data_IF_628407009546
#
_entry.id   IF_628407009546
#
_cell.length_a   1.000
_cell.length_b   1.000
_cell.length_c   1.000
_cell.angle_alpha   90.00
_cell.angle_beta   90.00
_cell.angle_gamma   90.00
#
_symmetry.space_group_name_H-M   'P 1'
#
loop_
_entity.id
_entity.type
_entity.pdbx_description
1 polymer ?
#
# COMPACT_ATOMS: atom_id res chain seq x y z
N UNK A 1 -2.63 -19.57 12.07
CA UNK A 1 -2.20 -20.42 10.91
C UNK A 1 -2.48 -19.10 9.89
N UNK A 2 -1.69 -18.49 8.70
CA UNK A 2 -1.96 -18.14 7.96
C UNK A 2 -2.72 -18.66 6.73
N UNK A 3 -3.95 -17.89 6.11
CA UNK A 3 -5.01 -18.25 4.87
C UNK A 3 -3.84 -18.35 3.35
N UNK A 4 -4.03 -19.40 2.75
CA UNK A 4 -3.11 -19.17 1.59
C UNK A 4 -3.96 -18.65 0.06
N UNK A 5 -3.45 -17.81 -0.15
CA UNK A 5 -4.03 -17.07 -1.52
C UNK A 5 -3.20 -17.47 -2.98
N UNK A 6 -3.68 -17.67 -3.77
CA UNK A 6 -3.12 -17.57 -5.14
C UNK A 6 -3.73 -16.34 -6.27
N UNK A 7 -2.80 -15.83 -6.74
CA UNK A 7 -2.79 -14.30 -7.19
C UNK A 7 -2.93 -14.68 -9.25
N UNK A 8 -3.75 -13.93 -9.48
CA UNK A 8 -3.61 -14.14 -11.09
C UNK A 8 -4.19 -13.05 -11.69
N UNK A 9 -4.28 -12.89 -12.83
CA UNK A 9 -4.31 -11.50 -13.71
C UNK A 9 -3.10 -10.14 -13.71
N UNK A 10 -4.36 -9.21 -13.86
CA UNK A 10 -3.37 -8.25 -13.85
C UNK A 10 -2.91 -7.90 -12.44
N UNK A 11 -1.91 -8.05 -12.04
CA UNK A 11 -1.09 -7.72 -10.79
C UNK A 11 -0.41 -6.45 -10.48
N UNK A 12 -0.77 -5.15 -10.06
CA UNK A 12 0.19 -3.96 -9.69
C UNK A 12 1.65 -4.02 -10.23
N UNK A 13 2.24 -3.19 -10.45
CA UNK A 13 3.68 -2.95 -10.05
C UNK A 13 4.42 -3.08 -8.92
N UNK A 14 4.90 -3.75 -8.74
CA UNK A 14 5.53 -4.03 -6.49
C UNK A 14 4.90 -5.05 -6.12
N UNK A 15 3.43 -5.69 -6.82
CA UNK A 15 2.96 -6.08 -5.60
C UNK A 15 3.44 -7.68 -4.46
N UNK A 16 4.53 -8.34 -5.24
CA UNK A 16 4.83 -9.32 -4.44
C UNK A 16 5.70 -8.73 -3.08
N UNK A 17 6.01 -7.08 -3.23
CA UNK A 17 7.24 -6.86 -2.51
C UNK A 17 6.08 -5.99 -1.39
N UNK A 18 4.96 -5.58 -1.76
CA UNK A 18 3.90 -5.03 -1.04
C UNK A 18 3.23 -5.89 0.07
N UNK A 19 2.96 -7.25 -0.81
CA UNK A 19 2.18 -8.16 -0.37
C UNK A 19 2.79 -9.07 0.51
N UNK A 20 4.02 -9.07 0.61
CA UNK A 20 4.99 -9.94 1.32
C UNK A 20 5.33 -8.84 2.85
N UNK A 21 4.76 -7.73 2.52
CA UNK A 21 4.90 -6.88 3.71
C UNK A 21 3.30 -6.31 4.24
N UNK A 22 2.23 -6.55 4.06
CA UNK A 22 1.03 -6.43 4.06
C UNK A 22 0.02 -7.70 4.41
N UNK A 23 0.34 -8.51 3.72
CA UNK A 23 0.05 -10.02 4.18
C UNK A 23 -0.41 -10.61 5.18
N UNK A 24 1.28 -10.88 5.71
CA UNK A 24 1.25 -11.50 7.52
C UNK A 24 0.15 -10.48 8.37
N UNK A 25 0.45 -9.39 8.29
CA UNK A 25 -1.09 -8.33 9.12
C UNK A 25 -2.23 -8.73 8.63
N UNK A 26 -2.59 -9.11 7.52
CA UNK A 26 -3.90 -10.07 7.45
C UNK A 26 -4.27 -11.24 7.88
N UNK A 27 -3.29 -11.79 8.26
CA UNK A 27 -3.28 -13.18 8.27
C UNK A 27 -3.00 -14.22 6.61
N UNK A 28 -2.66 -13.28 5.58
CA UNK A 28 -2.43 -13.76 4.41
C UNK A 28 -1.26 -14.28 4.25
N UNK A 29 -0.94 -15.71 3.56
CA UNK A 29 0.10 -16.09 3.04
C UNK A 29 -0.34 -16.37 1.56
N UNK A 30 1.42 -16.16 0.42
CA UNK A 30 1.08 -16.03 -1.00
C UNK A 30 1.17 -17.58 -0.96
N UNK A 31 0.95 -18.17 -2.11
CA UNK A 31 1.00 -19.44 -2.65
C UNK A 31 1.43 -19.38 -4.12
N UNK A 32 2.05 -20.27 -4.73
CA UNK A 32 2.09 -20.23 -6.62
C UNK A 32 0.72 -20.85 -7.06
N UNK A 33 0.41 -22.00 -6.06
CA UNK A 33 -1.11 -22.69 -6.20
C UNK A 33 -1.23 -23.43 -5.01
N UNK A 34 -2.58 -23.67 -4.76
CA UNK A 34 -3.77 -24.07 -3.99
C UNK A 34 -3.97 -22.60 -3.37
N UNK A 35 -4.74 -23.06 -2.54
CA UNK A 35 -5.40 -22.00 -1.44
C UNK A 35 -6.41 -21.31 -2.33
N UNK A 36 -7.18 -20.22 -1.63
CA UNK A 36 -8.12 -19.40 -2.27
C UNK A 36 -7.84 -18.60 -3.30
N UNK A 37 -8.07 -18.96 -4.80
CA UNK A 37 -7.72 -18.05 -6.28
C UNK A 37 -8.73 -16.73 -5.62
N UNK A 38 -7.27 -15.53 -6.11
CA UNK A 38 -7.72 -14.23 -6.44
C UNK A 38 -7.06 -13.78 -7.56
N UNK A 39 -8.48 -13.46 -8.14
CA UNK A 39 -8.10 -13.25 -9.90
C UNK A 39 -7.89 -11.48 -9.60
N UNK A 40 -7.30 -10.38 -10.36
CA UNK A 40 -6.98 -8.95 -9.97
C UNK A 40 -7.20 -8.96 -11.21
N UNK A 41 -7.89 -7.65 -11.85
CA UNK A 41 -8.42 -6.91 -13.23
C UNK A 41 -8.56 -5.89 -12.60
N UNK A 42 -7.58 -4.83 -13.36
CA UNK A 42 -7.62 -3.52 -13.83
C UNK A 42 -8.87 -2.88 -14.42
N UNK A 43 -9.68 -1.61 -13.43
CA UNK A 43 -11.05 -1.14 -14.21
C UNK A 43 -11.14 0.17 -13.41
N UNK A 44 -12.37 0.72 -13.18
CA UNK A 44 -12.56 2.05 -13.20
C UNK A 44 -12.92 2.13 -11.59
N UNK A 45 -13.31 1.46 -11.13
CA UNK A 45 -13.33 1.39 -9.41
C UNK A 45 -13.16 0.13 -8.52
N UNK A 46 -12.95 0.36 -7.59
CA UNK A 46 -12.87 -1.08 -6.38
C UNK A 46 -13.88 -1.80 -6.17
N UNK A 47 -13.33 -3.27 -6.57
CA UNK A 47 -14.75 -4.13 -6.38
C UNK A 47 -13.98 -5.12 -6.08
N UNK A 48 -14.72 -5.84 -4.64
CA UNK A 48 -14.44 -7.22 -4.36
C UNK A 48 -15.28 -8.28 -4.07
N UNK A 49 -15.19 -9.31 -4.88
CA UNK A 49 -16.35 -10.15 -5.00
C UNK A 49 -15.77 -11.69 -4.76
N UNK A 50 -16.46 -12.01 -3.35
CA UNK A 50 -16.37 -13.56 -2.91
C UNK A 50 -17.33 -14.19 -3.62
N UNK A 51 -16.66 -15.81 -4.26
CA UNK A 51 -17.66 -16.57 -4.62
C UNK A 51 -17.16 -17.98 -4.16
N UNK A 52 -17.97 -18.79 -4.29
CA UNK A 52 -17.66 -20.37 -4.37
C UNK A 52 -16.40 -21.18 -4.85
N UNK A 53 -15.90 -19.94 -5.90
CA UNK A 53 -14.79 -20.59 -6.78
C UNK A 53 -14.14 -19.65 -6.56
N UNK A 54 -13.79 -18.64 -6.01
CA UNK A 54 -12.84 -17.71 -5.48
C UNK A 54 -13.13 -16.34 -5.63
N UNK A 55 -11.77 -15.46 -5.58
CA UNK A 55 -12.13 -13.83 -4.72
C UNK A 55 -11.76 -13.15 -6.88
N UNK A 56 -12.83 -12.53 -6.89
CA UNK A 56 -12.09 -11.38 -8.17
C UNK A 56 -12.05 -9.93 -7.42
N UNK A 57 -11.12 -9.14 -7.55
CA UNK A 57 -10.93 -7.95 -7.43
C UNK A 57 -10.97 -7.13 -8.73
N UNK A 58 -11.66 -5.84 -8.77
CA UNK A 58 -11.15 -4.95 -9.80
C UNK A 58 -11.14 -4.00 -9.17
N UNK A 59 -9.65 -3.30 -9.64
CA UNK A 59 -8.87 -1.93 -8.99
C UNK A 59 -8.15 -1.26 -10.33
N UNK A 60 -8.80 0.36 -9.38
CA UNK A 60 -8.02 1.51 -10.54
C UNK A 60 -6.75 1.90 -10.16
N UNK A 61 -6.86 2.05 -8.86
CA UNK A 61 -5.10 2.15 -8.01
C UNK A 61 -4.64 1.19 -7.49
N UNK A 62 -3.37 0.96 -7.43
CA UNK A 62 -2.70 0.12 -6.83
C UNK A 62 -3.09 -0.42 -5.24
N UNK A 63 -3.30 0.81 -4.07
CA UNK A 63 -3.24 0.69 -3.57
C UNK A 63 -4.81 0.09 -2.91
N UNK A 64 -5.48 0.09 -4.21
CA UNK A 64 -7.15 -0.84 -3.77
C UNK A 64 -7.30 -2.03 -3.76
N UNK A 65 -5.92 -2.79 -4.24
CA UNK A 65 -6.14 -4.31 -4.07
C UNK A 65 -5.65 -4.41 -2.90
N UNK A 66 -4.86 -3.76 -1.68
CA UNK A 66 -4.42 -4.00 -0.68
C UNK A 66 -5.96 -3.39 0.28
N UNK A 67 -6.35 -2.67 -0.08
CA UNK A 67 -8.08 -2.33 0.51
C UNK A 67 -9.10 -3.53 0.17
N UNK A 68 -8.96 -4.20 -0.81
CA UNK A 68 -9.56 -5.15 -1.57
C UNK A 68 -9.65 -7.02 -0.62
N UNK A 69 -7.74 -6.93 -0.47
CA UNK A 69 -7.58 -8.05 0.95
C UNK A 69 -7.87 -7.35 2.21
N UNK A 70 -8.00 -6.60 2.47
CA UNK A 70 -8.61 -5.92 4.34
C UNK A 70 -10.30 -6.50 4.07
N UNK A 71 -10.87 -6.18 2.89
CA UNK A 71 -12.54 -6.34 2.56
C UNK A 71 -12.85 -8.32 2.61
N UNK A 72 -11.42 -8.34 2.23
CA UNK A 72 -11.69 -10.42 2.28
C UNK A 72 -11.59 -10.49 3.91
N UNK A 73 -10.39 -10.16 4.11
CA UNK A 73 -10.02 -10.39 5.52
C UNK A 73 -11.71 -10.09 6.48
N UNK A 74 -12.00 -8.94 6.84
CA UNK A 74 -13.21 -8.63 7.49
C UNK A 74 -14.12 -9.53 6.76
N UNK A 75 -14.58 -9.99 5.98
CA UNK A 75 -15.96 -10.78 5.26
C UNK A 75 -14.95 -12.20 5.03
N UNK A 76 -14.15 -12.95 5.64
CA UNK A 76 -13.39 -14.13 5.25
C UNK A 76 -14.35 -15.03 6.37
N UNK A 77 -15.09 -14.96 6.64
CA UNK A 77 -16.01 -16.24 6.93
C UNK A 77 -17.54 -16.10 6.30
N UNK A 78 -17.39 -15.30 5.43
CA UNK A 78 -18.79 -15.65 4.35
C UNK A 78 -18.60 -16.01 3.08
N UNK A 79 -19.29 -16.77 2.89
CA UNK A 79 -19.17 -17.85 1.76
C UNK A 79 -19.84 -17.18 0.88
N UNK A 80 -20.51 -15.63 0.40
CA UNK A 80 -19.66 -15.17 -0.78
C UNK A 80 -20.41 -13.38 -0.31
N UNK A 81 -19.52 -12.69 -0.97
CA UNK A 81 -19.91 -10.91 -0.53
C UNK A 81 -19.44 -10.18 -1.73
N UNK A 82 -20.22 -9.18 -1.81
CA UNK A 82 -19.82 -8.08 -3.21
C UNK A 82 -19.63 -7.02 -2.78
N UNK A 83 -18.79 -6.20 -2.59
CA UNK A 83 -18.79 -4.97 -2.11
C UNK A 83 -18.05 -3.85 -3.14
N UNK A 84 -18.53 -2.75 -3.21
CA UNK A 84 -17.93 -1.89 -4.12
C UNK A 84 -17.96 -0.36 -3.87
N UNK A 85 -16.41 -0.22 -3.55
CA UNK A 85 -15.78 1.22 -3.01
C UNK A 85 -15.49 2.79 -4.31
N UNK A 86 -16.18 3.76 -3.94
CA UNK A 86 -15.94 4.51 -4.86
C UNK A 86 -15.44 5.87 -4.24
N UNK A 87 -13.81 5.85 -4.60
CA UNK A 87 -13.65 7.16 -3.48
C UNK A 87 -13.86 8.65 -3.60
N UNK A 88 -14.62 9.35 -2.62
CA UNK A 88 -15.28 10.60 -3.12
C UNK A 88 -14.03 11.61 -3.21
N UNK A 89 -12.58 11.11 -2.69
CA UNK A 89 -11.17 12.12 -3.51
C UNK A 89 -10.24 11.25 -4.04
N UNK A 90 -9.85 11.70 -5.09
CA UNK A 90 -9.08 10.90 -6.08
C UNK A 90 -7.36 11.08 -4.97
N UNK A 91 -7.34 12.00 -4.07
CA UNK A 91 -6.14 11.81 -3.06
C UNK A 91 -6.70 12.08 -1.88
N UNK A 92 -6.22 11.02 -0.71
CA UNK A 92 -6.69 10.87 0.65
C UNK A 92 -5.70 9.96 1.48
N UNK A 93 -5.05 10.97 2.14
CA UNK A 93 -3.94 10.00 2.91
C UNK A 93 -3.46 10.53 4.51
N UNK A 94 -2.29 10.55 4.87
CA UNK A 94 -1.81 11.13 6.33
C UNK A 94 -1.08 12.15 5.85
N UNK A 95 -0.81 12.74 6.74
CA UNK A 95 0.83 13.96 6.90
C UNK A 95 1.30 13.57 8.11
N UNK A 96 2.61 13.47 8.14
CA UNK A 96 3.69 12.90 8.85
C UNK A 96 4.35 14.23 9.44
N UNK A 97 4.49 14.84 10.63
CA UNK A 97 5.31 15.69 11.15
C UNK A 97 7.00 15.14 11.31
N UNK A 98 7.62 15.66 10.55
CA UNK A 98 9.23 14.66 10.78
C UNK A 98 10.02 16.03 11.05
N UNK A 99 9.42 17.48 11.46
CA UNK A 99 10.15 18.76 11.22
C UNK A 99 11.06 18.95 12.89
N UNK A 100 9.75 18.10 13.96
CA UNK A 100 10.26 18.49 15.12
C UNK A 100 10.60 17.34 16.17
N UNK A 101 10.36 17.29 17.05
CA UNK A 101 10.43 16.57 18.56
C UNK A 101 10.24 15.11 18.34
N UNK A 102 9.47 14.79 17.47
CA UNK A 102 8.38 13.56 17.00
C UNK A 102 8.89 12.93 16.00
N UNK A 103 10.05 12.98 15.44
CA UNK A 103 10.42 12.14 13.56
C UNK A 103 9.68 10.99 14.07
N UNK A 104 9.30 9.98 13.29
CA UNK A 104 8.42 8.63 13.43
C UNK A 104 10.16 8.19 13.25
N UNK A 105 9.85 6.95 14.17
CA UNK A 105 11.21 6.01 13.63
C UNK A 105 10.96 5.41 12.40
N UNK A 106 11.85 4.64 11.80
CA UNK A 106 11.51 4.07 10.31
C UNK A 106 10.63 3.06 10.50
N UNK A 107 10.71 2.50 11.32
CA UNK A 107 9.56 1.07 11.52
C UNK A 107 8.10 1.47 11.88
N UNK A 108 7.48 2.63 12.74
CA UNK A 108 6.79 3.54 12.83
C UNK A 108 6.28 3.92 11.39
N UNK A 109 6.90 4.04 10.71
CA UNK A 109 6.40 5.04 9.51
C UNK A 109 5.78 3.50 8.26
N UNK A 110 6.80 2.46 8.83
CA UNK A 110 6.17 1.76 7.94
C UNK A 110 5.23 0.88 8.17
N UNK A 111 4.83 1.02 9.48
CA UNK A 111 3.31 0.26 9.99
C UNK A 111 2.56 1.18 9.71
N UNK A 112 2.24 2.57 9.53
CA UNK A 112 1.34 3.65 9.14
C UNK A 112 1.23 3.45 7.82
N UNK A 113 2.27 3.19 7.10
CA UNK A 113 2.02 3.25 5.68
C UNK A 113 1.71 2.05 5.44
N UNK A 114 1.46 0.42 6.01
CA UNK A 114 0.89 -0.24 5.62
C UNK A 114 -1.05 -0.33 5.81
N UNK A 115 -0.55 -0.10 7.59
CA UNK A 115 -2.32 0.35 7.75
C UNK A 115 -2.86 1.54 7.18
N UNK A 116 -2.09 2.41 6.41
CA UNK A 116 -2.91 3.32 5.66
C UNK A 116 -2.99 2.93 4.00
N UNK A 117 -2.51 1.53 3.19
CA UNK A 117 -2.25 0.66 2.05
C UNK A 117 -3.65 -0.17 2.38
N UNK A 118 -3.91 -1.13 3.67
CA UNK A 118 -5.15 -1.74 4.60
C UNK A 118 -6.63 -0.84 4.33
N UNK A 119 -6.24 0.32 4.31
CA UNK A 119 -7.38 1.59 4.73
C UNK A 119 -7.72 2.01 3.51
N UNK A 120 -6.98 1.86 1.88
CA UNK A 120 -7.05 2.43 0.78
C UNK A 120 -6.37 4.02 0.09
N UNK A 121 -5.55 4.49 1.30
CA UNK A 121 -5.24 5.54 1.68
C UNK A 121 -4.00 5.81 0.33
N UNK A 122 -4.21 6.51 -0.34
CA UNK A 122 -2.95 6.54 -1.81
C UNK A 122 -1.95 7.77 -1.73
N UNK A 123 -2.18 8.61 -0.08
CA UNK A 123 -1.19 9.50 -0.30
C UNK A 123 -0.69 9.41 1.37
N UNK A 124 0.95 9.32 1.59
CA UNK A 124 1.35 9.80 2.56
C UNK A 124 2.40 11.27 2.48
N UNK A 125 2.30 12.07 2.95
CA UNK A 125 3.03 13.38 2.58
C UNK A 125 4.37 13.57 4.15
N UNK A 126 5.01 13.88 3.97
CA UNK A 126 5.83 14.14 4.73
C UNK A 126 6.15 16.03 5.24
N UNK A 127 5.84 16.22 6.15
CA UNK A 127 6.03 17.83 6.59
C UNK A 127 7.01 17.94 6.79
N UNK A 128 8.56 18.71 6.74
CA UNK A 128 9.76 19.06 6.99
C UNK A 128 9.47 20.58 7.25
N UNK A 129 9.85 21.29 8.60
CA UNK A 129 10.69 22.61 8.53
C UNK A 129 12.26 22.46 8.43
N UNK A 130 12.35 23.57 8.10
CA UNK A 130 13.78 23.94 7.61
C UNK A 130 15.32 23.25 8.63
N UNK A 131 14.62 21.98 8.68
CA UNK A 131 15.58 20.49 8.99
C UNK A 131 16.75 20.46 8.41
N UNK A 132 16.95 20.38 7.61
CA UNK A 132 18.09 20.50 6.56
C UNK A 132 19.08 21.71 7.06
N UNK A 133 18.88 22.67 7.43
CA UNK A 133 19.94 23.97 8.04
C UNK A 133 20.61 23.65 8.88
N UNK A 134 19.89 22.63 9.83
CA UNK A 134 20.71 22.87 10.87
C UNK A 134 21.51 21.55 11.15
N UNK A 135 21.47 20.25 10.25
CA UNK A 135 22.11 19.45 10.00
C UNK A 135 23.65 19.69 9.19
N UNK A 136 23.89 20.80 8.81
CA UNK A 136 25.32 20.93 8.16
C UNK A 136 25.58 20.13 6.93
N UNK A 137 24.77 20.02 6.11
CA UNK A 137 24.57 19.17 4.83
C UNK A 137 24.80 20.09 3.99
N UNK A 138 26.36 21.14 3.73
CA UNK A 138 26.66 21.58 2.96
C UNK A 138 26.85 20.76 1.30
N UNK A 139 25.94 19.89 0.43
CA UNK A 139 25.78 19.67 -0.54
C UNK A 139 24.58 19.70 -1.23
N UNK A 140 24.64 20.08 -3.04
CA UNK A 140 23.44 20.10 -3.68
C UNK A 140 22.09 19.43 -3.29
N UNK A 141 21.12 19.71 -2.76
CA UNK A 141 20.43 19.11 -2.29
C UNK A 141 19.86 17.71 -2.66
N UNK A 142 20.01 16.82 -2.04
CA UNK A 142 19.31 15.61 -3.18
C UNK A 142 17.67 15.77 -3.10
N UNK A 143 17.45 14.84 -4.22
CA UNK A 143 16.64 15.17 -4.93
C UNK A 143 15.15 15.17 -3.94
N UNK A 144 14.96 14.52 -2.87
CA UNK A 144 14.06 14.87 -1.59
C UNK A 144 13.30 16.15 -1.63
N UNK A 145 14.00 17.64 -2.26
CA UNK A 145 13.32 18.90 -2.56
C UNK A 145 12.12 18.79 -3.31
N UNK A 146 12.50 17.68 -4.09
CA UNK A 146 10.79 17.71 -5.26
C UNK A 146 9.55 17.06 -4.60
N UNK A 147 10.03 16.73 -3.02
CA UNK A 147 8.89 15.93 -2.66
C UNK A 147 7.68 17.03 -1.56
N UNK A 148 8.53 18.17 -1.29
CA UNK A 148 8.02 19.22 -0.69
C UNK A 148 7.27 20.46 -1.47
N UNK A 149 7.06 20.39 -2.69
CA UNK A 149 6.36 21.03 -4.07
C UNK A 149 5.08 20.23 -4.02
N UNK A 150 4.93 19.11 -4.85
CA UNK A 150 4.22 17.98 -5.23
C UNK A 150 3.27 17.38 -4.15
N UNK A 151 2.60 16.77 -4.19
CA UNK A 151 1.24 15.65 -3.54
C UNK A 151 2.24 14.23 -4.63
N UNK A 152 3.32 13.89 -3.88
CA UNK A 152 4.01 13.11 -4.82
C UNK A 152 3.01 11.58 -4.32
N UNK A 153 2.75 10.92 -5.21
CA UNK A 153 2.36 9.07 -5.05
C UNK A 153 3.87 8.64 -4.50
N UNK A 154 3.73 8.43 -3.56
CA UNK A 154 4.39 7.49 -2.91
C UNK A 154 4.23 6.14 -3.42
N UNK A 155 5.12 5.63 -4.22
CA UNK A 155 5.26 3.86 -4.51
C UNK A 155 5.03 3.71 -2.86
N UNK A 156 4.75 2.72 -2.30
CA UNK A 156 4.65 1.85 -1.02
C UNK A 156 5.69 1.24 -0.97
N UNK A 157 6.70 0.86 -1.61
CA UNK A 157 8.37 0.05 -1.75
C UNK A 157 9.17 0.34 -2.86
N UNK A 158 9.46 1.66 -2.99
CA UNK A 158 10.91 2.35 -4.08
C UNK A 158 11.86 1.17 -2.73
N UNK A 159 12.63 0.30 -3.18
CA UNK A 159 14.18 0.37 -2.90
C UNK A 159 15.02 1.03 -3.64
N UNK A 160 15.31 2.18 -3.35
CA UNK A 160 16.28 2.13 -4.02
C UNK A 160 17.68 0.52 -3.97
N UNK A 161 17.62 0.03 -5.28
CA UNK A 161 19.21 -0.83 -5.19
C UNK A 161 20.47 0.34 -4.73
N UNK A 162 21.21 0.31 -3.63
CA UNK A 162 21.87 0.75 -3.58
C UNK A 162 23.62 0.60 -5.21
N UNK A 163 23.49 1.01 -6.20
CA UNK A 163 24.26 0.58 -6.94
C UNK A 163 25.63 1.02 -6.16
N UNK A 164 26.28 -0.23 -6.54
CA UNK A 164 27.62 -0.32 -6.45
C UNK A 164 28.47 0.38 -7.46
N UNK A 165 29.54 1.31 -7.35
CA UNK A 165 30.87 1.74 -7.81
C UNK A 165 31.57 1.91 -6.66
#
# INVERSE_FOLDING_TARGET
MNEILSFSGQLPEHFDAAFAEIGPELGFARAGQGGLSVALHQGGCLRAEKRADGVVVTWAEPVQVYRALSLLRQHWAEDAFCIEETPCFETTGMMFDVSRNAVLQPDTLRFFLRKMAMMGLNLGMMYTEDTYRRMGLRGPAPALYGLAGKAGRFPLFHRRAAGAG
#
